data_IF_770677168474
#
_entry.id   IF_770677168474
#
_cell.length_a   1.000
_cell.length_b   1.000
_cell.length_c   1.000
_cell.angle_alpha   90.00
_cell.angle_beta   90.00
_cell.angle_gamma   90.00
#
_symmetry.space_group_name_H-M   'P 1'
#
loop_
_entity.id
_entity.type
_entity.pdbx_description
1 polymer ?
#
# COMPACT_ATOMS: atom_id res chain seq x y z
N UNK A 1 5.16 13.47 -21.81
CA UNK A 1 3.82 12.39 -21.36
C UNK A 1 2.69 12.68 -21.96
N UNK A 2 2.22 13.90 -22.03
CA UNK A 2 1.23 14.84 -22.55
C UNK A 2 0.06 14.29 -21.74
N UNK A 3 -0.24 13.80 -20.49
CA UNK A 3 -0.86 13.30 -19.60
C UNK A 3 -1.57 14.99 -19.34
N UNK A 4 -3.05 15.25 -20.00
CA UNK A 4 -4.10 16.35 -19.55
C UNK A 4 -5.10 16.15 -18.16
N UNK A 5 -5.25 15.20 -17.61
CA UNK A 5 -5.97 14.70 -16.26
C UNK A 5 -5.16 14.09 -14.87
N UNK A 6 -4.38 15.05 -14.53
CA UNK A 6 -3.77 14.66 -13.73
C UNK A 6 -3.53 16.04 -12.52
N UNK A 7 -4.00 15.58 -11.41
CA UNK A 7 -3.85 16.45 -10.47
C UNK A 7 -3.16 16.44 -9.86
N UNK A 8 -1.73 17.56 -9.18
CA UNK A 8 -0.62 17.39 -8.79
C UNK A 8 -1.01 17.88 -7.32
N UNK A 9 -0.77 16.67 -6.15
CA UNK A 9 -0.65 17.50 -4.52
C UNK A 9 0.43 17.47 -4.21
N UNK A 10 0.81 18.40 -2.92
CA UNK A 10 1.52 17.87 -1.78
C UNK A 10 0.69 17.92 -0.60
N UNK A 11 0.37 16.95 -0.03
CA UNK A 11 -0.12 16.34 0.54
C UNK A 11 0.32 15.07 1.76
N UNK A 12 0.38 15.38 3.03
CA UNK A 12 0.47 13.44 3.81
C UNK A 12 -0.71 12.97 3.36
N UNK A 13 -0.23 11.82 2.99
CA UNK A 13 -1.17 10.74 2.48
C UNK A 13 -1.76 9.80 3.68
N UNK A 14 -1.22 10.24 4.88
CA UNK A 14 -2.23 9.64 6.03
C UNK A 14 -3.35 10.32 6.37
N UNK A 15 -2.81 11.52 6.08
CA UNK A 15 -4.51 12.33 6.14
C UNK A 15 -5.55 12.76 4.68
N UNK A 16 -5.25 12.70 3.89
CA UNK A 16 -5.54 12.79 2.64
C UNK A 16 -7.30 12.24 2.59
N UNK A 17 -7.37 10.93 3.34
CA UNK A 17 -9.10 10.74 3.39
C UNK A 17 -9.88 11.39 4.52
N UNK A 18 -9.20 12.68 5.05
CA UNK A 18 -9.51 13.69 6.14
C UNK A 18 -9.99 14.99 5.23
N UNK A 19 -9.54 15.07 4.24
CA UNK A 19 -10.01 16.43 3.63
C UNK A 19 -10.63 15.87 2.38
N UNK A 20 -10.69 14.76 1.52
CA UNK A 20 -11.67 13.95 0.57
C UNK A 20 -11.97 12.59 0.90
N UNK A 21 -12.78 11.98 2.12
CA UNK A 21 -13.21 10.92 2.22
C UNK A 21 -14.16 10.22 1.17
N UNK A 22 -14.05 9.22 1.02
CA UNK A 22 -15.30 8.26 -0.10
C UNK A 22 -15.14 9.37 -1.65
N UNK A 23 -13.55 9.94 -1.90
CA UNK A 23 -14.06 10.41 -2.70
C UNK A 23 -13.29 9.68 -4.18
N UNK A 24 -12.70 8.54 -4.22
CA UNK A 24 -11.86 8.09 -5.27
C UNK A 24 -12.60 6.23 -5.47
N UNK A 25 -13.03 6.18 -6.91
CA UNK A 25 -13.72 4.72 -7.24
C UNK A 25 -12.48 3.58 -6.95
N UNK A 26 -11.35 4.10 -7.29
CA UNK A 26 -9.73 3.44 -7.11
C UNK A 26 -8.76 4.00 -6.97
N UNK A 27 -7.97 3.31 -6.12
CA UNK A 27 -6.94 3.85 -5.48
C UNK A 27 -5.90 2.73 -5.46
N UNK A 28 -4.58 3.30 -5.97
CA UNK A 28 -3.25 2.46 -6.38
C UNK A 28 -2.49 3.00 -4.75
N UNK A 29 -2.26 2.16 -4.13
CA UNK A 29 -0.78 2.56 -2.76
C UNK A 29 0.06 2.25 -3.25
N UNK A 30 1.30 2.63 -3.83
CA UNK A 30 2.48 2.21 -3.81
C UNK A 30 3.64 2.66 -2.70
N UNK A 31 3.60 1.97 -1.32
CA UNK A 31 3.78 2.29 -0.43
C UNK A 31 5.48 2.62 0.12
N UNK A 32 5.80 3.38 0.72
CA UNK A 32 7.18 3.78 0.91
C UNK A 32 7.84 2.29 1.61
N UNK A 33 8.74 1.51 1.06
CA UNK A 33 9.05 0.15 1.41
C UNK A 33 10.88 0.17 1.61
N UNK A 34 11.17 -0.64 2.85
CA UNK A 34 12.69 -0.29 3.03
C UNK A 34 13.44 -0.82 1.76
N UNK A 35 12.92 -1.72 0.52
CA UNK A 35 13.11 -2.34 -0.65
C UNK A 35 14.73 -3.38 -0.59
N UNK A 36 14.18 -3.94 -0.16
CA UNK A 36 15.08 -5.32 0.44
C UNK A 36 14.88 -6.52 -1.19
N UNK A 37 13.50 -5.98 -1.56
CA UNK A 37 13.57 -6.59 -3.07
C UNK A 37 14.22 -6.30 -4.27
N UNK A 38 14.58 -4.98 -4.00
CA UNK A 38 15.45 -4.35 -5.19
C UNK A 38 17.17 -4.34 -4.62
N UNK A 39 17.64 -5.36 -3.89
CA UNK A 39 19.06 -5.47 -3.26
C UNK A 39 20.22 -5.73 -4.40
N UNK A 40 19.80 -6.34 -5.53
CA UNK A 40 20.18 -6.95 -6.95
C UNK A 40 20.59 -5.61 -7.72
N UNK A 41 20.04 -4.70 -7.61
CA UNK A 41 19.92 -3.39 -8.22
C UNK A 41 20.42 -3.00 -7.48
N UNK A 42 20.55 -2.28 -6.24
CA UNK A 42 20.84 -1.31 -5.17
C UNK A 42 21.23 -2.09 -3.97
N UNK A 43 22.66 -2.32 -4.00
CA UNK A 43 23.34 -3.19 -2.92
C UNK A 43 23.59 -2.74 -1.17
N UNK A 44 23.55 -1.08 -1.70
CA UNK A 44 23.24 -0.08 0.05
C UNK A 44 22.03 -0.54 0.29
N UNK A 45 21.28 -1.32 0.05
CA UNK A 45 19.81 -1.73 1.05
C UNK A 45 20.41 -2.82 1.97
N UNK A 46 21.39 -3.12 1.44
CA UNK A 46 21.58 -4.79 1.98
C UNK A 46 22.38 -4.26 3.18
N UNK A 47 22.56 -2.80 3.64
CA UNK A 47 23.57 -2.59 5.01
C UNK A 47 23.23 -1.03 5.27
N UNK A 48 21.87 -0.79 5.00
CA UNK A 48 21.92 0.59 5.58
C UNK A 48 20.21 0.67 5.99
N UNK A 49 19.88 -0.39 6.20
CA UNK A 49 18.61 -0.43 6.83
C UNK A 49 18.67 -1.47 7.77
N UNK A 50 18.28 -0.63 8.92
CA UNK A 50 17.86 -1.48 10.39
C UNK A 50 16.63 -2.23 10.83
N UNK A 51 16.45 -3.20 11.69
CA UNK A 51 15.42 -3.49 12.04
C UNK A 51 14.35 -2.52 13.04
N UNK A 52 15.15 -1.12 13.58
CA UNK A 52 14.08 -0.17 13.68
C UNK A 52 13.77 0.59 12.72
N UNK A 53 13.90 0.52 11.33
CA UNK A 53 13.56 1.68 10.04
C UNK A 53 12.94 0.39 9.43
N UNK A 54 12.56 -0.62 9.37
CA UNK A 54 11.65 -1.60 8.91
C UNK A 54 10.14 -1.30 9.74
N UNK A 55 10.20 -1.34 11.36
CA UNK A 55 9.06 -0.99 12.55
C UNK A 55 9.10 0.50 12.18
N UNK A 56 9.33 1.01 11.76
CA UNK A 56 8.89 2.71 11.27
C UNK A 56 7.93 2.55 10.47
N UNK A 57 8.85 1.82 8.97
CA UNK A 57 7.91 2.00 7.62
C UNK A 57 6.61 0.92 7.58
N UNK A 58 6.85 0.16 8.78
CA UNK A 58 5.55 -0.37 8.78
C UNK A 58 4.25 0.21 9.32
N UNK A 59 4.91 1.17 10.43
CA UNK A 59 3.52 1.71 11.25
C UNK A 59 3.20 2.52 10.34
N UNK A 60 4.17 3.28 9.37
CA UNK A 60 3.87 4.39 8.06
C UNK A 60 2.90 3.70 7.30
N UNK A 61 3.58 2.30 6.87
CA UNK A 61 2.57 1.56 5.76
C UNK A 61 0.89 1.41 6.06
N UNK A 62 0.72 0.59 7.25
CA UNK A 62 -0.52 1.03 8.18
C UNK A 62 -1.40 1.75 8.09
N UNK A 63 -0.46 3.09 8.38
CA UNK A 63 -1.45 4.64 8.58
C UNK A 63 -1.85 4.88 7.05
N UNK A 64 -1.17 4.64 5.98
CA UNK A 64 -1.41 5.36 4.77
C UNK A 64 -2.68 4.29 4.45
N UNK A 65 -2.30 2.72 4.68
CA UNK A 65 -3.48 1.57 3.88
C UNK A 65 -4.65 2.24 4.30
N UNK A 66 -4.98 2.41 5.85
CA UNK A 66 -5.78 2.83 6.27
C UNK A 66 -6.71 4.32 5.77
N UNK A 67 -5.86 5.23 5.55
CA UNK A 67 -6.16 6.27 4.86
C UNK A 67 -6.83 5.87 3.61
N UNK A 68 -6.02 5.29 3.11
CA UNK A 68 -6.36 5.18 1.53
C UNK A 68 -7.45 4.19 1.17
N UNK A 69 -7.83 3.29 2.32
CA UNK A 69 -9.15 2.38 2.45
C UNK A 69 -10.07 3.42 2.93
N UNK A 70 -9.76 4.28 3.89
CA UNK A 70 -11.17 5.50 3.91
C UNK A 70 -11.23 6.46 3.40
N UNK A 71 -10.22 6.73 1.99
CA UNK A 71 -10.86 7.75 1.19
C UNK A 71 -11.33 7.08 -0.19
N UNK A 72 -11.46 5.50 -0.05
CA UNK A 72 -11.95 5.12 -1.11
C UNK A 72 -13.68 4.67 -1.45
N UNK A 73 -14.37 5.26 -2.11
CA UNK A 73 -15.88 4.99 -2.01
C UNK A 73 -16.43 3.49 -2.23
N UNK A 74 -16.51 2.69 -1.53
CA UNK A 74 -17.05 1.14 -1.53
C UNK A 74 -18.34 1.25 -2.34
N UNK A 75 -19.03 2.80 -1.96
CA UNK A 75 -20.70 2.38 -2.45
C UNK A 75 -20.07 2.89 -4.06
N UNK A 76 -19.45 3.00 -4.75
CA UNK A 76 -19.04 3.45 -6.35
C UNK A 76 -19.40 1.79 -6.89
N UNK A 77 -20.28 2.28 -8.15
CA UNK A 77 -20.66 1.66 -9.17
C UNK A 77 -19.59 0.77 -10.08
N UNK A 78 -18.59 1.54 -10.24
CA UNK A 78 -16.99 1.87 -11.13
C UNK A 78 -16.64 1.25 -10.46
N UNK A 79 -16.06 1.23 -8.96
CA UNK A 79 -14.76 0.44 -8.85
C UNK A 79 -14.78 0.60 -7.16
N UNK A 80 -14.51 -0.40 -6.25
CA UNK A 80 -13.77 0.38 -4.07
C UNK A 80 -13.11 -1.07 -4.21
N UNK A 81 -12.12 -0.34 -5.29
CA UNK A 81 -10.94 -1.36 -5.26
C UNK A 81 -10.04 -0.26 -4.82
N UNK A 82 -8.64 -1.42 -3.90
CA UNK A 82 -7.68 -0.38 -3.30
C UNK A 82 -6.62 -1.64 -3.76
N UNK A 83 -5.39 -1.16 -4.35
CA UNK A 83 -4.05 -2.10 -4.84
C UNK A 83 -2.96 -1.48 -3.82
N UNK A 84 -2.45 -2.24 -2.86
CA UNK A 84 -1.39 -2.41 -1.78
C UNK A 84 0.00 -2.45 -2.77
N UNK A 85 0.50 -1.90 -3.11
CA UNK A 85 2.51 -2.45 -3.24
C UNK A 85 3.68 -2.65 -2.89
N UNK A 86 4.25 -3.12 -2.89
CA UNK A 86 5.87 -2.45 -2.42
C UNK A 86 6.61 -3.31 -3.07
N UNK A 87 7.95 -2.64 -2.80
CA UNK A 87 8.80 -3.02 -3.89
C UNK A 87 9.75 -3.94 -2.35
N UNK A 88 9.22 -4.17 -0.97
CA UNK A 88 10.06 -5.12 -0.29
C UNK A 88 9.51 -6.94 -0.25
N UNK A 89 10.20 -7.82 0.56
CA UNK A 89 10.43 -9.12 -0.04
C UNK A 89 10.26 -10.10 1.77
N UNK A 90 9.94 -8.74 2.85
CA UNK A 90 9.30 -8.86 4.20
C UNK A 90 8.11 -9.27 4.32
N UNK A 91 7.68 -9.98 5.32
CA UNK A 91 6.56 -10.32 5.38
C UNK A 91 5.58 -8.97 6.26
N UNK A 92 6.59 -8.67 7.16
CA UNK A 92 6.47 -7.29 8.03
C UNK A 92 5.97 -6.35 7.28
N UNK A 93 6.27 -5.60 6.11
CA UNK A 93 6.19 -4.87 4.90
C UNK A 93 4.92 -5.43 4.18
N UNK A 94 4.29 -6.58 3.83
CA UNK A 94 3.52 -6.97 3.28
C UNK A 94 2.29 -7.74 3.74
N UNK A 95 2.01 -8.90 4.25
CA UNK A 95 1.35 -9.56 4.64
C UNK A 95 0.72 -9.34 6.30
N UNK A 96 1.66 -8.89 6.63
CA UNK A 96 1.37 -8.21 8.24
C UNK A 96 0.64 -7.09 8.26
N UNK A 97 1.31 -6.29 7.18
CA UNK A 97 0.24 -4.82 6.86
C UNK A 97 -0.93 -5.14 6.54
N UNK A 98 -1.46 -5.78 5.65
CA UNK A 98 -2.66 -6.25 4.74
C UNK A 98 -3.55 -6.70 5.81
N UNK A 99 -2.67 -7.96 6.78
CA UNK A 99 -3.51 -8.57 7.82
C UNK A 99 -4.12 -7.33 8.70
N UNK A 100 -3.29 -6.17 9.07
CA UNK A 100 -3.72 -5.68 10.20
C UNK A 100 -4.53 -4.71 9.90
N UNK A 101 -4.87 -4.34 7.88
CA UNK A 101 -6.15 -3.60 7.66
C UNK A 101 -7.12 -4.31 7.44
N UNK A 102 -7.28 -5.59 7.54
CA UNK A 102 -8.52 -6.64 7.21
C UNK A 102 -9.10 -6.85 8.54
N UNK A 103 -8.27 -6.62 9.61
CA UNK A 103 -9.02 -6.71 11.36
C UNK A 103 -9.32 -5.57 11.83
N UNK A 104 -8.80 -4.24 10.76
CA UNK A 104 -9.48 -2.52 11.41
C UNK A 104 -10.55 -1.94 10.17
N UNK A 105 -10.99 -2.81 9.26
CA UNK A 105 -11.49 -2.14 8.33
C UNK A 105 -12.60 -3.53 7.96
N UNK A 106 -13.77 -3.41 7.17
CA UNK A 106 -14.35 -3.92 6.18
C UNK A 106 -13.91 -4.31 4.75
N UNK A 107 -13.10 -4.54 4.46
CA UNK A 107 -12.36 -5.19 3.41
C UNK A 107 -12.13 -6.51 2.99
N UNK A 108 -11.98 -6.71 1.78
CA UNK A 108 -12.01 -8.52 1.41
C UNK A 108 -11.01 -8.20 0.05
N UNK A 109 -9.61 -9.50 0.78
CA UNK A 109 -8.69 -9.79 -0.69
C UNK A 109 -9.33 -10.26 -1.64
N UNK A 110 -9.26 -9.36 -3.08
CA UNK A 110 -9.88 -10.45 -4.12
C UNK A 110 -8.67 -10.61 -4.51
N UNK A 111 -9.03 -11.53 -5.70
CA UNK A 111 -7.21 -12.17 -6.32
C UNK A 111 -7.42 -11.63 -7.69
N UNK A 112 -6.15 -11.26 -7.91
CA UNK A 112 -5.30 -10.39 -8.78
C UNK A 112 -5.29 -10.64 -10.39
N UNK A 113 -5.99 -12.03 -10.28
CA UNK A 113 -6.26 -12.85 -11.66
C UNK A 113 -4.98 -13.06 -12.62
N UNK A 114 -3.64 -12.67 -11.56
CA UNK A 114 -2.38 -13.36 -12.36
C UNK A 114 -2.24 -14.88 -12.48
N UNK A 115 -2.21 -15.33 -13.57
CA UNK A 115 -1.64 -16.75 -13.59
C UNK A 115 0.03 -17.11 -13.47
N UNK A 116 0.87 -15.79 -12.35
CA UNK A 116 1.77 -15.85 -12.06
C UNK A 116 2.17 -15.23 -10.45
N UNK A 117 2.97 -16.12 -10.03
CA UNK A 117 3.41 -15.66 -8.67
C UNK A 117 3.58 -17.14 -7.83
N UNK A 118 3.96 -16.64 -6.32
CA UNK A 118 3.44 -17.60 -5.69
C UNK A 118 2.48 -17.05 -4.46
N UNK A 119 1.92 -17.94 -3.85
CA UNK A 119 0.81 -17.57 -2.64
C UNK A 119 1.36 -17.34 -1.29
N UNK A 120 0.85 -15.85 -1.53
CA UNK A 120 1.61 -15.15 -0.01
C UNK A 120 0.90 -15.99 1.25
N UNK A 121 1.70 -15.57 2.08
CA UNK A 121 2.16 -16.33 3.42
C UNK A 121 0.47 -16.31 4.19
N UNK A 122 -0.48 -17.02 4.08
CA UNK A 122 -1.70 -16.98 5.19
C UNK A 122 -1.22 -17.80 6.73
N UNK A 123 -1.11 -17.30 7.86
CA UNK A 123 -1.13 -17.75 8.79
C UNK A 123 -2.49 -17.44 9.76
#
# INVERSE_FOLDING_TARGET
MGVNNCIISNLDGCEYAKIQPQSFDRILLDAPCSGTGVIWKDQSVKTSKSPEDIKERFTMQRRLLLSAIDALNASSKTGGYLVYSTCSVLVEENEAVVQYALEKRDVKLVPSGLDFGVDGYTK
#
